data_IF_602724710920
#
_entry.id   IF_602724710920
#
_cell.length_a   1.000
_cell.length_b   1.000
_cell.length_c   1.000
_cell.angle_alpha   90.00
_cell.angle_beta   90.00
_cell.angle_gamma   90.00
#
_symmetry.space_group_name_H-M   'P 1'
#
loop_
_entity.id
_entity.type
_entity.pdbx_description
1 polymer ?
#
# COMPACT_ATOMS: atom_id res chain seq x y z
N UNK A 1 17.34 -19.49 14.82
CA UNK A 1 17.18 -18.07 14.62
C UNK A 1 16.37 -17.72 13.50
N UNK A 2 14.94 -17.76 13.12
CA UNK A 2 14.18 -17.11 12.13
C UNK A 2 14.34 -15.76 12.37
N UNK A 3 15.43 -15.04 11.20
CA UNK A 3 15.34 -13.30 11.25
C UNK A 3 13.53 -13.24 10.58
N UNK A 4 13.04 -13.18 11.77
CA UNK A 4 11.28 -12.39 11.81
C UNK A 4 12.22 -10.76 11.42
N UNK A 5 11.92 -10.91 9.82
CA UNK A 5 11.50 -10.11 8.81
C UNK A 5 10.05 -8.97 9.39
N UNK A 6 10.82 -8.04 10.16
CA UNK A 6 9.78 -6.92 10.29
C UNK A 6 9.85 -6.35 8.91
N UNK A 7 8.17 -6.23 8.54
CA UNK A 7 7.80 -4.56 7.52
C UNK A 7 8.33 -3.08 8.11
N UNK A 8 9.38 -2.79 7.29
CA UNK A 8 9.36 -1.27 7.63
C UNK A 8 8.80 -1.06 6.88
N UNK A 9 8.42 0.63 7.14
CA UNK A 9 7.78 1.71 6.51
C UNK A 9 8.40 1.63 5.00
N UNK A 10 9.68 1.93 4.87
CA UNK A 10 10.37 1.71 3.84
C UNK A 10 9.91 0.37 2.93
N UNK A 11 9.51 -0.72 3.28
CA UNK A 11 9.13 -1.91 2.84
C UNK A 11 7.48 -1.55 1.94
N UNK A 12 7.18 -1.02 3.11
CA UNK A 12 5.01 -0.99 2.35
C UNK A 12 5.69 -0.33 1.80
N UNK A 13 5.90 0.96 1.77
CA UNK A 13 6.16 1.68 0.53
C UNK A 13 6.61 1.32 -0.27
N UNK A 14 7.64 0.41 -1.05
CA UNK A 14 8.40 0.05 -2.27
C UNK A 14 7.17 -1.43 -2.12
N UNK A 15 6.26 -1.89 -1.35
CA UNK A 15 5.15 -2.50 -2.08
C UNK A 15 3.95 -1.86 -2.42
N UNK A 16 3.77 -0.98 -2.03
CA UNK A 16 2.42 -0.34 -2.34
C UNK A 16 2.87 0.63 -3.92
N UNK A 17 4.29 0.82 -3.62
CA UNK A 17 4.65 1.62 -5.41
C UNK A 17 4.74 0.47 -6.66
N UNK A 18 4.78 -0.98 -5.98
CA UNK A 18 4.98 -2.06 -7.00
C UNK A 18 3.55 -2.15 -7.55
N UNK A 19 2.50 -2.05 -6.67
CA UNK A 19 0.61 -2.16 -7.01
C UNK A 19 0.69 -0.99 -7.52
N UNK A 20 1.16 0.35 -7.74
CA UNK A 20 0.61 1.50 -8.68
C UNK A 20 0.97 1.24 -10.03
N UNK A 21 2.67 0.82 -9.56
CA UNK A 21 3.17 0.53 -11.05
C UNK A 21 2.51 -0.72 -11.80
N UNK A 22 2.45 -1.83 -11.36
CA UNK A 22 1.73 -3.03 -12.09
C UNK A 22 0.20 -2.96 -12.17
N UNK A 23 -1.02 -1.75 -12.02
CA UNK A 23 -2.11 -1.52 -12.30
C UNK A 23 -2.42 -0.36 -13.10
N UNK A 24 -1.01 0.59 -13.32
CA UNK A 24 -1.23 1.71 -14.25
C UNK A 24 -2.22 2.38 -13.68
N UNK A 25 -1.46 2.89 -11.64
CA UNK A 25 -2.49 3.87 -11.17
C UNK A 25 -1.54 5.29 -11.63
N UNK A 26 -2.21 6.19 -11.51
CA UNK A 26 -0.95 7.30 -12.47
C UNK A 26 0.13 7.87 -11.21
N UNK A 27 1.29 7.47 -11.45
CA UNK A 27 1.67 7.81 -10.74
C UNK A 27 2.09 9.63 -10.27
N UNK A 28 1.79 10.11 -11.47
CA UNK A 28 2.14 11.82 -11.45
C UNK A 28 1.46 12.18 -10.03
N UNK A 29 0.08 11.69 -9.80
CA UNK A 29 -0.67 12.28 -8.68
C UNK A 29 -0.68 11.15 -7.60
N UNK A 30 0.18 10.01 -7.63
CA UNK A 30 0.39 9.21 -6.51
C UNK A 30 1.51 9.45 -5.37
N UNK A 31 0.64 9.51 -4.21
CA UNK A 31 1.06 9.77 -2.79
C UNK A 31 0.84 8.96 -1.75
N UNK A 32 2.28 8.28 -1.28
CA UNK A 32 2.14 7.20 -0.25
C UNK A 32 2.78 8.08 0.48
N UNK A 33 1.82 7.69 1.74
CA UNK A 33 2.58 8.62 3.39
C UNK A 33 2.58 7.15 4.49
N UNK A 34 3.52 6.50 4.67
CA UNK A 34 3.50 5.37 5.77
C UNK A 34 4.26 6.08 7.13
N UNK A 35 3.28 5.67 8.55
CA UNK A 35 3.74 6.31 9.59
C UNK A 35 3.48 4.74 10.29
N UNK A 36 3.40 5.35 11.65
CA UNK A 36 3.13 3.82 13.22
C UNK A 36 1.92 3.84 13.32
N UNK A 37 0.83 4.66 12.66
CA UNK A 37 -0.41 4.32 12.85
C UNK A 37 -0.88 3.31 11.38
N UNK A 38 -0.31 3.79 10.01
CA UNK A 38 -0.92 3.61 8.97
C UNK A 38 -0.09 3.67 7.53
N UNK A 39 -0.55 3.64 6.64
CA UNK A 39 -0.06 3.66 5.71
C UNK A 39 -1.37 4.50 4.24
N UNK A 40 -0.76 5.52 3.90
CA UNK A 40 -2.22 6.26 3.59
C UNK A 40 -1.62 6.07 1.39
N UNK A 41 -2.43 5.73 1.06
CA UNK A 41 -2.46 5.85 -0.54
C UNK A 41 -3.27 6.82 -1.23
N UNK A 42 -2.87 7.70 -1.62
CA UNK A 42 -3.88 8.83 -2.85
C UNK A 42 -3.23 8.06 -4.00
N UNK A 43 -3.88 7.89 -5.21
CA UNK A 43 -3.77 7.63 -6.45
C UNK A 43 -4.83 7.84 -7.50
N UNK A 44 -4.65 8.20 -8.54
CA UNK A 44 -5.68 8.42 -9.78
C UNK A 44 -6.00 7.18 -10.12
N UNK A 45 -6.78 6.73 -10.79
CA UNK A 45 -7.47 5.11 -11.08
C UNK A 45 -7.32 5.93 -12.97
N UNK A 46 -7.24 4.57 -13.58
CA UNK A 46 -7.78 4.94 -15.10
C UNK A 46 -8.35 5.42 -15.29
N UNK A 47 -9.88 5.70 -14.48
CA UNK A 47 -10.64 6.26 -15.15
C UNK A 47 -11.30 7.86 -14.58
N UNK A 48 -9.87 8.07 -14.40
CA UNK A 48 -9.73 9.62 -13.76
C UNK A 48 -10.60 9.99 -12.44
N UNK A 49 -10.59 9.32 -11.58
CA UNK A 49 -10.74 9.11 -10.58
C UNK A 49 -9.75 8.96 -9.23
N UNK A 50 -9.99 10.10 -8.79
CA UNK A 50 -8.59 10.05 -6.94
C UNK A 50 -9.69 9.28 -6.25
N UNK A 51 -8.42 8.29 -5.82
CA UNK A 51 -9.09 6.91 -5.11
C UNK A 51 -8.18 7.00 -3.89
N UNK A 52 -8.90 7.57 -2.56
CA UNK A 52 -8.17 7.33 -1.33
C UNK A 52 -7.78 6.18 -0.60
N UNK A 53 -7.10 5.83 -0.19
CA UNK A 53 -6.56 4.42 0.74
C UNK A 53 -5.90 4.52 1.80
N UNK A 54 -7.28 4.49 3.00
CA UNK A 54 -6.28 4.35 4.34
C UNK A 54 -6.10 2.60 4.51
N UNK A 55 -4.57 2.51 5.02
CA UNK A 55 -4.74 1.12 5.48
C UNK A 55 -4.04 1.03 6.79
N UNK A 56 -4.50 0.59 7.78
CA UNK A 56 -4.17 0.28 9.18
C UNK A 56 -3.11 -0.39 9.32
N UNK A 57 -1.82 -0.28 9.91
CA UNK A 57 -0.52 -1.19 9.78
C UNK A 57 -0.56 -1.87 11.04
N UNK A 58 -1.45 -1.35 11.93
CA UNK A 58 -1.83 -2.37 13.22
C UNK A 58 -2.65 -3.77 13.66
N UNK A 59 -3.08 -3.40 12.30
CA UNK A 59 -3.87 -4.96 11.42
C UNK A 59 -3.03 -5.34 10.94
N UNK A 60 -1.99 -5.26 9.99
CA UNK A 60 -0.87 -5.97 9.73
C UNK A 60 0.00 -6.64 10.57
N UNK A 61 0.01 -8.10 10.34
CA UNK A 61 1.12 -9.12 10.78
C UNK A 61 2.37 -8.00 10.13
N UNK A 62 2.97 -7.95 11.04
CA UNK A 62 4.14 -7.07 10.68
C UNK A 62 5.46 -8.29 10.17
N UNK A 63 5.48 -9.45 10.34
CA UNK A 63 5.81 -10.16 9.95
C UNK A 63 5.87 -10.69 8.26
N UNK A 64 4.31 -10.64 7.80
CA UNK A 64 3.39 -10.93 6.50
C UNK A 64 3.97 -10.12 5.37
N UNK A 65 4.87 -10.10 4.79
CA UNK A 65 4.60 -9.36 3.47
C UNK A 65 3.50 -9.34 2.89
N UNK A 66 3.18 -11.12 2.38
CA UNK A 66 2.55 -10.93 0.96
C UNK A 66 0.88 -10.75 1.94
N UNK A 67 0.43 -10.62 3.20
CA UNK A 67 -0.35 -10.09 3.55
C UNK A 67 -0.42 -8.80 3.76
N UNK A 68 0.32 -8.01 3.41
CA UNK A 68 0.63 -6.29 3.28
C UNK A 68 -0.08 -6.09 1.75
N UNK A 69 0.87 -7.11 1.13
CA UNK A 69 0.57 -6.77 -0.64
C UNK A 69 -1.11 -7.26 -0.56
N UNK A 70 -1.58 -8.08 -0.26
CA UNK A 70 -3.06 -8.63 -0.61
C UNK A 70 -3.91 -7.52 0.16
N UNK A 71 -3.58 -6.67 1.82
CA UNK A 71 -4.07 -5.84 1.54
C UNK A 71 -3.92 -4.38 1.33
N UNK A 72 -3.14 -4.19 0.50
CA UNK A 72 -3.38 -3.01 -0.13
C UNK A 72 -3.82 -2.87 -1.54
N UNK A 73 -3.65 -4.25 -1.91
CA UNK A 73 -4.28 -4.40 -3.28
C UNK A 73 -5.55 -4.23 -3.27
N UNK A 74 -6.40 -5.01 -2.17
CA UNK A 74 -7.80 -5.57 -1.60
C UNK A 74 -8.34 -3.74 -1.71
N UNK A 75 -7.86 -2.95 -0.61
CA UNK A 75 -8.31 -2.14 -0.46
C UNK A 75 -7.89 -0.55 -1.49
N UNK A 76 -6.96 -0.90 -2.50
CA UNK A 76 -7.41 -0.24 -3.83
C UNK A 76 -8.30 -0.49 -5.05
N UNK A 77 -8.48 -1.80 -4.81
CA UNK A 77 -9.23 -2.41 -5.65
C UNK A 77 -10.86 -2.17 -5.37
N UNK A 78 -10.88 -2.13 -4.24
CA UNK A 78 -12.61 -2.02 -3.16
C UNK A 78 -13.11 -0.31 -3.57
N UNK A 79 -11.92 0.33 -4.58
CA UNK A 79 -12.34 2.02 -4.58
C UNK A 79 -12.24 2.34 -6.17
N UNK A 80 -11.70 1.38 -7.18
CA UNK A 80 -11.83 1.54 -8.29
C UNK A 80 -13.41 0.42 -9.13
#
# INVERSE_FOLDING_TARGET
MTCTAILTEEKIEKIAQSIIDEYDLDHNNAEINVDDDGCQIVVEAPNHATVWVDICLNKLDKENEKQAQVTILNTIADKI
#
